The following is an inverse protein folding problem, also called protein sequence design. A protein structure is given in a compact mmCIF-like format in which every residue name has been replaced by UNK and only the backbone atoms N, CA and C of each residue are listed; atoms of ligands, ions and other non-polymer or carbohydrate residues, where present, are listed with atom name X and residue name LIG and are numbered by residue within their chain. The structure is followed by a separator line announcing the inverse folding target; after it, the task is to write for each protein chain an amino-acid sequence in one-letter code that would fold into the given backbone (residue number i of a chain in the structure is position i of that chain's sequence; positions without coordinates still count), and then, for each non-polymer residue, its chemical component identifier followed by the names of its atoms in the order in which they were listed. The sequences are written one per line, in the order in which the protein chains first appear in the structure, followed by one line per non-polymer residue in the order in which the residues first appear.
data_IF_307660557896
#
_entry.id   IF_307660557896
#
_cell.length_a   1.000
_cell.length_b   1.000
_cell.length_c   1.000
_cell.angle_alpha   90.00
_cell.angle_beta   90.00
_cell.angle_gamma   90.00
#
_symmetry.space_group_name_H-M   'P 1'
#
loop_
_entity.id
_entity.type
_entity.pdbx_description
1 polymer ?
#
# COMPACT_ATOMS: atom_id res chain seq x y z
N UNK A 1 31.39 16.22 2.85
CA UNK A 1 31.74 15.55 1.38
C UNK A 1 30.65 14.39 2.06
N UNK A 2 29.71 13.58 1.01
CA UNK A 2 28.60 12.34 1.17
C UNK A 2 29.69 11.32 1.67
N UNK A 3 29.34 10.96 2.47
CA UNK A 3 30.13 9.56 2.83
C UNK A 3 29.50 8.32 2.03
N UNK A 4 30.46 8.04 1.69
CA UNK A 4 30.00 6.44 0.32
C UNK A 4 30.38 5.14 0.88
N UNK A 5 29.66 3.90 0.92
CA UNK A 5 30.10 2.87 1.29
C UNK A 5 30.09 2.16 -0.28
N UNK A 6 30.91 0.81 -0.28
CA UNK A 6 31.24 -0.02 -1.39
C UNK A 6 30.53 -0.97 -0.98
N UNK A 7 29.75 -1.37 -2.15
CA UNK A 7 29.35 -2.37 -1.70
C UNK A 7 28.59 -3.28 -3.26
N UNK A 8 28.52 -4.64 -3.65
CA UNK A 8 28.35 -5.36 -4.47
C UNK A 8 27.00 -5.75 -4.72
N UNK A 9 26.06 -5.81 -5.91
CA UNK A 9 25.01 -6.10 -6.29
C UNK A 9 24.70 -6.83 -7.18
N UNK A 10 24.02 -7.89 -7.10
CA UNK A 10 23.87 -8.39 -8.46
C UNK A 10 22.28 -7.90 -9.22
N UNK A 11 22.51 -7.54 -10.92
CA UNK A 11 21.96 -6.62 -11.30
C UNK A 11 21.53 -7.52 -12.36
N UNK A 12 19.99 -7.60 -13.34
CA UNK A 12 19.92 -8.07 -14.37
C UNK A 12 20.57 -7.47 -15.74
N UNK A 13 21.35 -8.67 -16.27
CA UNK A 13 21.86 -7.90 -17.70
C UNK A 13 21.42 -6.62 -18.11
N UNK A 14 20.31 -6.66 -18.98
CA UNK A 14 19.17 -5.63 -19.42
C UNK A 14 19.31 -4.40 -18.66
N UNK A 15 19.12 -4.38 -17.16
CA UNK A 15 18.74 -3.41 -16.20
C UNK A 15 20.02 -2.82 -16.48
N UNK A 16 21.10 -3.14 -16.37
CA UNK A 16 22.82 -2.63 -16.18
C UNK A 16 22.96 -1.73 -17.98
N UNK A 17 22.17 -2.55 -19.04
CA UNK A 17 22.61 -2.33 -20.26
C UNK A 17 21.61 -0.80 -20.41
N UNK A 18 20.94 -0.79 -19.90
CA UNK A 18 19.77 0.47 -19.76
C UNK A 18 20.30 1.79 -19.20
N UNK A 19 21.13 1.18 -17.80
CA UNK A 19 21.63 1.99 -16.89
C UNK A 19 22.95 2.96 -17.78
N UNK A 20 23.91 2.04 -18.51
CA UNK A 20 24.68 2.12 -19.28
C UNK A 20 24.58 2.91 -20.15
N UNK A 21 23.46 3.14 -21.03
CA UNK A 21 22.59 3.94 -22.21
C UNK A 21 22.27 5.08 -21.05
N UNK A 22 21.99 5.03 -20.27
CA UNK A 22 21.26 6.59 -19.44
C UNK A 22 22.30 7.28 -19.17
N UNK A 23 23.31 6.52 -18.68
CA UNK A 23 24.65 7.15 -18.29
C UNK A 23 25.36 7.94 -19.29
N UNK A 24 25.63 7.21 -20.30
CA UNK A 24 26.00 7.90 -22.06
C UNK A 24 25.17 9.14 -22.36
N UNK A 25 23.99 8.91 -22.39
CA UNK A 25 23.09 9.79 -22.79
C UNK A 25 22.72 11.14 -21.93
N UNK A 26 22.81 10.86 -20.69
CA UNK A 26 23.34 12.11 -19.70
C UNK A 26 24.55 12.43 -18.96
N UNK A 27 25.36 12.17 -20.12
CA UNK A 27 26.98 12.67 -19.68
C UNK A 27 27.32 12.27 -18.51
N UNK A 28 26.77 11.50 -17.82
CA UNK A 28 27.10 11.14 -16.60
C UNK A 28 27.90 9.69 -15.92
N UNK A 29 27.81 9.50 -14.73
CA UNK A 29 28.13 8.14 -14.81
C UNK A 29 27.21 6.64 -14.11
N UNK A 30 27.25 6.01 -14.24
CA UNK A 30 26.50 4.53 -14.13
C UNK A 30 25.87 4.62 -12.25
N UNK A 31 27.35 4.85 -11.94
CA UNK A 31 26.90 5.09 -10.07
C UNK A 31 25.89 6.16 -9.90
N UNK A 32 26.13 7.25 -10.38
CA UNK A 32 25.35 8.46 -10.31
C UNK A 32 24.00 8.07 -10.83
N UNK A 33 23.52 7.44 -11.62
CA UNK A 33 22.42 7.09 -12.12
C UNK A 33 21.61 6.18 -11.23
N UNK A 34 22.39 5.22 -10.87
CA UNK A 34 21.64 4.13 -9.62
C UNK A 34 21.63 4.56 -8.63
N UNK A 35 22.08 5.64 -7.99
CA UNK A 35 21.85 6.43 -6.66
C UNK A 35 20.57 7.12 -6.97
N UNK A 36 20.58 7.96 -8.40
CA UNK A 36 19.65 8.66 -7.95
C UNK A 36 18.24 7.36 -8.14
N UNK A 37 18.11 6.80 -8.97
CA UNK A 37 17.31 5.73 -9.12
C UNK A 37 16.43 5.05 -7.84
N UNK A 38 18.11 4.49 -7.17
CA UNK A 38 17.67 4.14 -5.38
C UNK A 38 16.87 5.07 -4.87
N UNK A 39 17.55 6.63 -4.59
CA UNK A 39 16.91 7.72 -4.10
C UNK A 39 15.30 7.84 -4.34
N UNK A 40 14.60 7.60 -5.65
CA UNK A 40 13.58 8.01 -5.87
C UNK A 40 12.65 6.75 -5.61
N UNK A 41 13.34 5.88 -5.61
CA UNK A 41 12.45 4.10 -5.12
C UNK A 41 12.40 4.72 -3.90
N UNK A 42 13.17 5.08 -2.83
CA UNK A 42 13.06 5.06 -1.62
C UNK A 42 11.85 6.00 -0.96
N UNK A 43 11.84 6.98 -1.56
CA UNK A 43 10.91 8.08 -1.47
C UNK A 43 9.73 7.85 -1.97
N UNK A 44 9.51 7.22 -3.41
CA UNK A 44 8.25 6.88 -3.50
C UNK A 44 7.55 5.44 -2.55
N UNK A 45 8.47 4.87 -1.80
CA UNK A 45 8.04 3.81 -1.33
C UNK A 45 7.75 4.52 0.54
N UNK A 46 8.64 5.70 0.93
CA UNK A 46 8.05 6.12 2.28
C UNK A 46 7.02 6.89 1.99
N UNK A 47 6.71 7.82 0.59
CA UNK A 47 5.28 8.36 0.21
C UNK A 47 3.89 7.07 0.51
N UNK A 48 3.98 5.96 -0.25
CA UNK A 48 2.98 5.12 0.25
C UNK A 48 3.22 4.51 1.91
N UNK A 49 3.75 4.68 2.84
CA UNK A 49 3.76 4.90 3.95
C UNK A 49 3.28 6.02 4.82
N UNK A 50 2.22 6.63 3.60
CA UNK A 50 1.67 7.71 4.27
C UNK A 50 0.00 7.48 5.01
N UNK A 51 -0.27 6.51 5.06
CA UNK A 51 -1.76 6.21 6.19
C UNK A 51 -0.91 7.59 7.38
N UNK A 52 -2.22 8.67 7.26
CA UNK A 52 -1.77 9.59 8.75
C UNK A 52 -2.33 9.20 9.66
N UNK A 53 -1.02 9.35 10.51
CA UNK A 53 -0.92 8.65 11.95
C UNK A 53 -2.56 8.88 12.56
N UNK A 54 -3.53 10.18 12.42
CA UNK A 54 -4.93 10.43 12.59
C UNK A 54 -5.78 9.09 11.87
N UNK A 55 -5.54 8.88 10.62
CA UNK A 55 -5.95 7.76 10.32
C UNK A 55 -5.91 6.32 10.44
N UNK A 56 -4.73 5.67 11.44
CA UNK A 56 -4.41 4.80 11.92
C UNK A 56 -5.35 4.30 13.45
N UNK A 57 -6.81 4.43 13.31
CA UNK A 57 -7.57 3.90 14.25
C UNK A 57 -6.73 2.65 15.06
N UNK A 58 -6.38 2.55 16.01
CA UNK A 58 -6.16 1.37 16.70
C UNK A 58 -4.56 0.97 16.81
N UNK A 59 -3.71 1.49 16.54
CA UNK A 59 -2.06 1.30 16.23
C UNK A 59 -1.59 0.88 17.56
N UNK A 60 -1.56 1.08 18.70
CA UNK A 60 -1.65 -0.01 19.84
C UNK A 60 -2.53 -0.74 20.30
N UNK A 61 -3.72 -1.00 20.30
CA UNK A 61 -4.74 -2.07 20.32
C UNK A 61 -4.19 -3.11 19.99
N UNK A 62 -3.81 -4.30 20.87
CA UNK A 62 -3.46 -6.24 20.34
C UNK A 62 -5.60 -5.77 20.43
N UNK A 63 -6.29 -6.50 18.95
CA UNK A 63 -7.59 -6.15 19.10
C UNK A 63 -8.08 -7.65 19.82
N UNK A 64 -8.99 -7.30 21.05
CA UNK A 64 -9.33 -8.15 21.72
C UNK A 64 -10.28 -9.29 21.09
N UNK A 65 -10.16 -10.48 20.81
CA UNK A 65 -11.08 -11.44 19.79
C UNK A 65 -12.34 -11.20 20.09
N UNK A 66 -12.44 -11.24 21.25
CA UNK A 66 -14.27 -11.41 21.92
C UNK A 66 -14.48 -10.04 21.13
N UNK A 67 -14.57 -8.78 21.33
CA UNK A 67 -15.11 -7.69 21.06
C UNK A 67 -15.04 -7.18 19.74
N UNK A 68 -13.79 -7.77 19.00
CA UNK A 68 -14.08 -7.72 17.35
C UNK A 68 -14.88 -8.70 16.90
N UNK A 69 -15.62 -9.99 17.76
CA UNK A 69 -16.34 -11.15 17.19
C UNK A 69 -17.41 -10.22 17.29
N UNK A 70 -17.40 -9.54 18.21
CA UNK A 70 -18.90 -8.66 19.08
C UNK A 70 -19.26 -8.29 17.63
N UNK A 71 -18.85 -7.17 17.58
CA UNK A 71 -18.41 -5.92 16.52
C UNK A 71 -19.10 -6.87 14.98
N UNK A 72 -18.35 -7.74 14.42
CA UNK A 72 -18.85 -8.27 13.34
C UNK A 72 -20.20 -9.02 13.55
N UNK A 73 -20.56 -9.75 14.91
CA UNK A 73 -21.43 -10.40 14.95
C UNK A 73 -22.98 -9.26 15.35
N UNK A 74 -22.18 -7.98 15.44
CA UNK A 74 -23.33 -6.84 15.46
C UNK A 74 -23.76 -6.79 13.99
N UNK A 75 -22.95 -6.48 13.15
CA UNK A 75 -22.55 -6.27 11.78
C UNK A 75 -23.33 -7.51 10.86
N UNK A 76 -23.16 -8.76 11.67
CA UNK A 76 -24.16 -10.06 10.95
C UNK A 76 -25.40 -9.57 11.25
N UNK A 77 -26.17 -8.78 11.09
CA UNK A 77 -27.72 -8.57 11.18
C UNK A 77 -28.25 -8.47 12.05
N UNK A 78 -29.02 -7.67 12.64
CA UNK A 78 -30.35 -7.07 12.63
C UNK A 78 -31.40 -8.23 12.16
N UNK A 79 -31.86 -9.32 12.22
CA UNK A 79 -32.51 -10.12 11.11
C UNK A 79 -33.08 -9.36 9.70
N UNK A 80 -32.46 -10.39 8.77
CA UNK A 80 -32.18 -10.35 7.60
C UNK A 80 -33.96 -9.79 6.85
N UNK A 81 -33.32 -8.83 5.75
CA UNK A 81 -34.57 -8.21 5.20
C UNK A 81 -35.25 -9.30 4.26
N UNK A 82 -36.01 -9.75 4.43
CA UNK A 82 -37.22 -10.24 3.72
C UNK A 82 -37.69 -9.43 2.53
N UNK A 83 -37.36 -9.67 1.28
CA UNK A 83 -37.65 -9.04 0.63
C UNK A 83 -39.58 -9.18 -0.38
N UNK A 84 -39.69 -10.35 -0.27
CA UNK A 84 -41.09 -11.59 -0.59
C UNK A 84 -42.21 -10.85 0.46
N UNK A 85 -41.45 -10.29 1.70
CA UNK A 85 -42.43 -10.00 2.65
C UNK A 85 -42.57 -8.39 2.55
N UNK A 86 -41.76 -7.68 2.00
CA UNK A 86 -41.98 -6.20 1.89
C UNK A 86 -42.95 -5.81 0.47
N UNK A 87 -42.07 -6.81 -0.62
CA UNK A 87 -43.02 -6.51 -1.58
C UNK A 87 -45.01 -7.31 -1.81
N UNK A 88 -45.15 -7.67 -0.60
CA UNK A 88 -46.45 -8.42 -0.26
C UNK A 88 -47.24 -7.59 0.58
N UNK A 89 -46.12 -6.33 1.29
CA UNK A 89 -47.05 -5.40 2.06
C UNK A 89 -47.14 -4.47 1.13
N UNK A 90 -46.08 -4.17 0.30
CA UNK A 90 -46.86 -2.66 -0.80
C UNK A 90 -47.91 -3.29 -1.70
N UNK A 91 -47.76 -4.80 -1.58
CA UNK A 91 -49.27 -5.30 -2.80
C UNK A 91 -50.45 -5.08 -2.31
N UNK A 92 -50.86 -5.18 -0.90
CA UNK A 92 -51.63 -5.22 0.00
C UNK A 92 -52.21 -3.32 0.15
N UNK A 93 -50.98 -2.33 -0.25
CA UNK A 93 -51.91 -1.16 0.18
C UNK A 93 -52.07 -0.72 -1.04
N UNK A 94 -53.41 -0.61 -1.07
CA UNK A 94 -54.15 -0.40 -2.15
C UNK A 94 -55.44 -0.93 -2.38
#
# INVERSE_FOLDING_TARGET
MAVTVRTTLNLDKNIMQTIKIMAMNKETTQTKIINDLLAKAIEKETVKSKIPKYLIANKNRNPDRKEFKKTIGMMKASKGFNPVKAVKETRKGN
#
